data_IF_226932661077
#
_entry.id   IF_226932661077
#
_cell.length_a   1.000
_cell.length_b   1.000
_cell.length_c   1.000
_cell.angle_alpha   90.00
_cell.angle_beta   90.00
_cell.angle_gamma   90.00
#
_symmetry.space_group_name_H-M   'P 1'
#
loop_
_entity.id
_entity.type
_entity.pdbx_description
1 polymer ?
#
# COMPACT_ATOMS: atom_id res chain seq x y z
N UNK A 1 1.48 -59.59 43.82
CA UNK A 1 1.59 -58.20 43.50
C UNK A 1 1.77 -57.83 42.23
N UNK A 2 0.47 -58.01 41.80
CA UNK A 2 0.06 -57.23 40.20
C UNK A 2 0.37 -55.80 40.09
N UNK A 3 1.24 -55.18 39.97
CA UNK A 3 1.59 -53.89 39.08
C UNK A 3 0.89 -53.65 37.89
N UNK A 4 0.13 -52.26 38.00
CA UNK A 4 -0.47 -51.84 36.86
C UNK A 4 0.07 -50.86 36.47
N UNK A 5 0.27 -50.86 35.13
CA UNK A 5 1.34 -49.33 34.60
C UNK A 5 -0.09 -48.78 34.25
N UNK A 6 -0.17 -47.23 34.61
CA UNK A 6 -1.68 -46.31 33.96
C UNK A 6 -0.71 -45.60 33.09
N UNK A 7 -0.81 -45.78 31.83
CA UNK A 7 0.11 -44.51 30.99
C UNK A 7 -0.99 -43.71 31.01
N UNK A 8 -0.27 -42.41 31.40
CA UNK A 8 -0.77 -41.13 30.92
C UNK A 8 -0.30 -40.63 29.77
N UNK A 9 -1.15 -40.56 29.03
CA UNK A 9 -1.31 -39.92 28.07
C UNK A 9 -1.00 -38.32 28.38
N UNK A 10 0.02 -37.57 28.11
CA UNK A 10 -0.21 -36.20 27.93
C UNK A 10 -0.26 -35.71 26.55
N UNK A 11 -1.26 -34.91 26.53
CA UNK A 11 -1.96 -33.91 25.25
C UNK A 11 -1.03 -33.07 25.43
N UNK A 12 0.21 -32.38 25.22
CA UNK A 12 1.25 -31.48 24.85
C UNK A 12 0.37 -30.71 24.14
N UNK A 13 -0.81 -29.96 24.58
CA UNK A 13 -0.93 -28.66 23.83
C UNK A 13 0.04 -27.09 23.81
N UNK A 14 0.85 -27.94 22.79
CA UNK A 14 1.90 -26.38 22.86
C UNK A 14 1.32 -24.74 22.32
N UNK A 15 1.70 -24.30 23.32
CA UNK A 15 1.18 -22.63 23.29
C UNK A 15 1.12 -22.23 22.16
N UNK A 16 0.36 -21.26 21.64
CA UNK A 16 0.54 -20.41 20.03
C UNK A 16 1.18 -19.96 20.72
N UNK A 17 2.29 -19.68 20.37
CA UNK A 17 3.68 -18.23 20.47
C UNK A 17 4.10 -18.10 19.50
N UNK A 18 4.61 -16.91 19.44
CA UNK A 18 5.50 -16.03 18.46
C UNK A 18 6.71 -17.19 18.18
N UNK A 19 6.98 -17.70 16.59
CA UNK A 19 8.07 -18.37 16.79
C UNK A 19 9.13 -17.41 14.95
N UNK A 20 9.99 -17.99 15.10
CA UNK A 20 11.17 -17.45 14.07
C UNK A 20 11.38 -18.69 13.17
N UNK A 21 11.84 -18.23 11.87
CA UNK A 21 12.31 -19.17 10.76
C UNK A 21 13.00 -18.28 9.85
N UNK A 22 14.14 -18.78 9.28
CA UNK A 22 14.38 -17.83 8.07
C UNK A 22 14.25 -18.91 6.81
N UNK A 23 14.16 -18.02 6.06
CA UNK A 23 14.15 -18.36 3.98
C UNK A 23 15.42 -18.08 3.34
N UNK A 24 15.97 -19.05 3.33
CA UNK A 24 17.01 -18.83 2.29
C UNK A 24 16.75 -18.02 1.43
N UNK A 25 17.71 -17.44 0.61
CA UNK A 25 17.55 -17.05 -0.82
C UNK A 25 18.23 -17.29 -1.95
N UNK A 26 18.17 -17.65 -3.32
CA UNK A 26 18.80 -18.08 -4.38
C UNK A 26 20.31 -17.51 -4.27
N UNK A 27 20.60 -16.08 -3.92
CA UNK A 27 22.40 -15.75 -4.12
C UNK A 27 22.78 -16.16 -2.55
N UNK A 28 21.95 -16.76 -1.38
CA UNK A 28 22.65 -16.84 -0.11
C UNK A 28 22.06 -16.67 1.07
N UNK A 29 21.27 -14.84 0.24
CA UNK A 29 21.36 -13.94 1.68
C UNK A 29 20.03 -14.93 2.27
N UNK A 30 19.51 -14.77 3.68
CA UNK A 30 18.79 -14.94 4.39
C UNK A 30 17.66 -13.84 4.89
N UNK A 31 16.50 -14.40 4.61
CA UNK A 31 14.67 -13.78 5.21
C UNK A 31 14.82 -13.89 6.48
N UNK A 32 14.85 -13.25 7.20
CA UNK A 32 13.93 -12.93 8.74
C UNK A 32 12.68 -13.18 8.76
N UNK A 33 11.81 -14.09 8.95
CA UNK A 33 10.33 -14.24 9.06
C UNK A 33 10.07 -14.62 10.71
N UNK A 34 9.13 -14.04 11.12
CA UNK A 34 8.73 -14.14 12.66
C UNK A 34 7.04 -14.93 12.12
N UNK A 35 6.72 -15.78 12.91
CA UNK A 35 5.45 -16.81 12.27
C UNK A 35 4.87 -16.64 13.36
N UNK A 36 3.31 -16.41 13.49
CA UNK A 36 2.29 -16.29 14.38
C UNK A 36 1.24 -17.47 13.90
N UNK A 37 1.82 -18.76 14.53
CA UNK A 37 1.32 -20.16 13.82
C UNK A 37 -0.39 -20.12 14.30
N UNK A 38 -1.06 -20.86 13.48
CA UNK A 38 -2.58 -21.26 13.70
C UNK A 38 -2.87 -22.45 13.19
N UNK A 39 -3.80 -22.97 13.30
CA UNK A 39 -4.10 -24.61 13.10
C UNK A 39 -4.99 -24.19 11.64
N UNK A 40 -5.55 -23.34 11.20
CA UNK A 40 -6.54 -22.61 10.28
C UNK A 40 -5.49 -23.06 9.06
N UNK A 41 -6.23 -23.39 7.54
CA UNK A 41 -6.20 -23.60 6.53
C UNK A 41 -5.20 -22.66 5.60
N UNK A 42 -5.50 -21.31 6.64
CA UNK A 42 -4.49 -20.22 5.30
C UNK A 42 -3.68 -19.34 6.19
N UNK A 43 -2.46 -19.16 5.41
CA UNK A 43 -0.75 -18.82 5.40
C UNK A 43 -1.30 -17.20 4.68
N UNK A 44 -0.60 -16.60 5.63
CA UNK A 44 -0.77 -14.74 5.46
C UNK A 44 0.82 -14.58 5.71
N UNK A 45 1.70 -14.56 3.92
CA UNK A 45 2.72 -13.83 3.93
C UNK A 45 2.86 -12.15 4.14
N UNK A 46 3.09 -11.52 5.44
CA UNK A 46 2.89 -9.99 5.42
C UNK A 46 4.20 -9.36 5.28
N UNK A 47 4.20 -8.27 4.57
CA UNK A 47 5.27 -7.28 3.48
C UNK A 47 5.06 -6.61 4.56
N UNK A 48 5.51 -5.72 5.34
CA UNK A 48 5.23 -4.29 6.16
C UNK A 48 5.72 -3.16 5.02
N UNK A 49 5.55 -2.00 5.29
CA UNK A 49 5.29 -0.64 4.63
C UNK A 49 6.71 -0.41 4.11
N UNK A 50 7.49 0.83 3.03
CA UNK A 50 8.62 1.33 3.03
C UNK A 50 9.16 1.95 4.31
N UNK A 51 7.84 2.05 5.36
CA UNK A 51 8.30 2.01 6.84
C UNK A 51 9.01 1.45 7.81
N UNK A 52 9.20 0.05 7.22
CA UNK A 52 9.72 -0.93 7.89
C UNK A 52 8.21 -1.88 8.72
N UNK A 53 8.50 -2.80 9.39
CA UNK A 53 7.46 -3.45 10.89
C UNK A 53 7.43 -2.60 11.61
N UNK A 54 6.16 -2.39 11.91
CA UNK A 54 5.58 -1.76 12.93
C UNK A 54 5.21 -2.47 14.25
N UNK A 55 4.88 -1.87 16.06
CA UNK A 55 4.35 -2.68 16.86
C UNK A 55 2.98 -3.05 16.63
N UNK A 56 2.25 -2.34 15.90
CA UNK A 56 1.27 -2.99 15.43
C UNK A 56 0.53 -4.68 14.63
N UNK A 57 2.30 -4.85 13.74
CA UNK A 57 2.15 -5.67 13.22
C UNK A 57 1.96 -7.05 13.76
N UNK A 58 2.75 -6.98 14.90
CA UNK A 58 2.67 -7.87 16.17
C UNK A 58 1.71 -8.30 16.22
N UNK A 59 0.56 -7.29 16.88
CA UNK A 59 -0.84 -7.34 17.54
C UNK A 59 -1.59 -7.92 15.80
N UNK A 60 -1.42 -7.25 14.49
CA UNK A 60 -2.72 -7.47 13.63
C UNK A 60 -2.35 -8.81 13.54
N UNK A 61 -1.15 -9.50 13.23
CA UNK A 61 -0.99 -11.11 13.36
C UNK A 61 -1.40 -12.07 14.33
N UNK A 62 -1.41 -11.59 15.52
CA UNK A 62 -2.13 -12.22 16.93
C UNK A 62 -3.26 -12.29 16.63
N UNK A 63 -3.75 -10.78 16.25
CA UNK A 63 -5.90 -11.10 16.07
C UNK A 63 -5.60 -12.29 14.69
N UNK A 64 -5.36 -12.18 13.72
CA UNK A 64 -5.38 -12.95 12.82
C UNK A 64 -5.15 -14.43 13.07
N UNK A 65 -4.21 -14.91 13.86
CA UNK A 65 -3.83 -16.04 14.39
C UNK A 65 -5.29 -16.79 15.34
N UNK A 66 -5.38 -15.68 16.13
CA UNK A 66 -6.81 -16.30 16.91
C UNK A 66 -7.72 -16.40 16.09
N UNK A 67 -7.77 -16.00 15.01
CA UNK A 67 -9.06 -16.33 14.00
C UNK A 67 -9.02 -16.89 12.95
N UNK A 68 -7.47 -18.31 13.56
CA UNK A 68 -7.17 -18.95 12.41
C UNK A 68 -6.40 -19.23 11.09
N UNK A 69 -5.87 -17.62 11.15
CA UNK A 69 -4.72 -17.43 10.06
C UNK A 69 -3.79 -17.58 10.56
N UNK A 70 -2.57 -18.37 9.60
CA UNK A 70 -1.14 -18.16 10.41
C UNK A 70 -0.93 -17.09 9.84
N UNK A 71 0.28 -16.32 10.29
CA UNK A 71 0.86 -15.54 9.60
C UNK A 71 2.41 -15.41 9.50
N UNK A 72 3.07 -14.94 8.44
CA UNK A 72 4.58 -15.05 8.18
C UNK A 72 4.73 -13.45 8.24
N UNK A 73 5.46 -12.44 9.21
CA UNK A 73 5.80 -11.64 8.83
C UNK A 73 7.31 -12.00 8.08
N UNK A 74 7.56 -11.24 7.17
CA UNK A 74 9.06 -11.03 6.64
C UNK A 74 9.34 -9.51 6.54
N UNK A 75 10.39 -8.87 6.97
CA UNK A 75 11.12 -8.33 6.90
C UNK A 75 12.35 -8.33 5.57
N UNK A 76 11.62 -7.71 4.14
CA UNK A 76 12.60 -8.01 2.94
C UNK A 76 13.69 -6.60 3.12
N UNK A 77 13.17 -5.57 3.56
CA UNK A 77 14.20 -4.31 3.59
C UNK A 77 15.54 -4.65 4.65
N UNK A 78 15.00 -5.56 5.67
CA UNK A 78 16.13 -5.85 6.85
C UNK A 78 17.26 -7.15 5.90
N UNK A 79 16.34 -7.96 5.38
CA UNK A 79 17.35 -8.91 4.55
C UNK A 79 17.94 -8.56 3.26
N UNK A 80 18.09 -6.96 2.99
CA UNK A 80 18.63 -6.67 2.57
C UNK A 80 19.96 -5.16 2.50
N UNK A 81 19.56 -5.28 4.06
CA UNK A 81 20.14 -3.91 4.61
C UNK A 81 19.63 -2.54 4.07
N UNK A 82 18.48 -2.64 2.85
CA UNK A 82 17.91 -1.48 2.68
C UNK A 82 17.04 -0.77 3.80
N UNK A 83 17.54 1.08 3.76
CA UNK A 83 17.44 1.72 4.43
C UNK A 83 15.61 1.96 4.36
N UNK A 84 14.86 2.49 5.36
CA UNK A 84 13.79 2.44 5.28
C UNK A 84 13.58 3.93 4.77
N UNK A 85 12.99 4.08 3.31
CA UNK A 85 12.74 4.74 2.64
C UNK A 85 11.57 4.78 1.29
N UNK A 86 11.01 5.56 0.81
CA UNK A 86 9.91 5.52 -0.17
C UNK A 86 10.63 4.67 -1.39
N UNK A 87 12.13 4.79 -1.81
CA UNK A 87 12.59 3.83 -2.70
C UNK A 87 12.81 2.08 -2.51
N UNK A 88 13.04 1.99 -1.10
CA UNK A 88 13.80 0.86 -1.15
C UNK A 88 13.15 -0.41 -1.17
N UNK A 89 11.42 -0.46 -1.30
CA UNK A 89 11.24 -1.72 -1.42
C UNK A 89 10.84 -2.09 -3.15
N UNK A 90 11.52 -1.22 -3.99
CA UNK A 90 11.85 -1.24 -5.44
C UNK A 90 13.30 -2.14 -5.66
N UNK A 91 13.86 -2.07 -4.86
CA UNK A 91 15.32 -2.54 -5.08
C UNK A 91 15.34 -3.62 -4.18
N UNK A 92 14.24 -4.25 -3.59
CA UNK A 92 14.18 -6.03 -3.31
C UNK A 92 14.03 -6.79 -4.27
N UNK A 93 14.71 -7.68 -4.55
CA UNK A 93 15.06 -8.60 -5.75
C UNK A 93 13.49 -9.62 -5.88
N UNK A 94 13.16 -9.63 -6.89
CA UNK A 94 11.89 -10.89 -7.03
C UNK A 94 12.10 -11.95 -6.84
N UNK A 95 13.53 -12.42 -6.82
CA UNK A 95 13.51 -13.72 -5.94
C UNK A 95 13.50 -14.28 -4.91
N UNK A 96 13.52 -12.91 -3.70
CA UNK A 96 12.74 -13.21 -2.38
C UNK A 96 11.55 -13.37 -2.03
N UNK A 97 11.08 -12.40 -2.44
CA UNK A 97 9.80 -12.92 -2.88
C UNK A 97 8.92 -14.16 -2.99
N UNK A 98 9.65 -14.67 -4.47
CA UNK A 98 9.56 -16.27 -5.23
C UNK A 98 9.89 -17.13 -3.96
N UNK A 99 10.89 -17.13 -3.40
CA UNK A 99 11.78 -17.66 -2.65
C UNK A 99 10.93 -17.92 -1.28
N UNK A 100 10.30 -17.48 -0.54
CA UNK A 100 9.34 -16.88 0.78
C UNK A 100 8.10 -17.56 0.01
N UNK A 101 7.44 -17.39 -1.20
CA UNK A 101 6.00 -18.00 -1.78
C UNK A 101 6.27 -19.57 -1.27
N UNK A 102 7.50 -20.07 -2.47
CA UNK A 102 7.91 -21.49 -2.17
C UNK A 102 7.72 -22.39 -1.00
N UNK A 103 8.63 -21.62 -0.16
CA UNK A 103 8.72 -22.05 1.19
C UNK A 103 7.09 -22.12 2.02
N UNK A 104 6.38 -20.64 2.06
CA UNK A 104 5.02 -20.60 2.56
C UNK A 104 4.43 -21.68 1.95
N UNK A 105 4.52 -22.38 0.52
CA UNK A 105 3.65 -22.82 0.16
C UNK A 105 3.79 -24.60 0.52
N UNK A 106 4.82 -24.56 1.09
CA UNK A 106 5.06 -25.98 1.56
C UNK A 106 4.64 -26.11 3.08
N UNK A 107 4.06 -25.28 3.57
CA UNK A 107 2.91 -25.61 4.96
C UNK A 107 1.72 -26.19 4.70
N UNK A 108 1.58 -26.38 3.31
CA UNK A 108 0.36 -27.60 3.45
C UNK A 108 -0.58 -26.12 3.28
N UNK A 109 -0.95 -24.79 3.63
CA UNK A 109 -1.81 -24.35 3.55
C UNK A 109 -2.41 -23.23 1.95
N UNK A 110 -3.43 -22.59 2.06
CA UNK A 110 -3.46 -21.57 1.17
C UNK A 110 -2.66 -20.45 1.70
N UNK A 111 -2.08 -20.01 0.46
CA UNK A 111 -1.04 -18.63 0.55
C UNK A 111 -1.51 -17.78 0.49
N UNK A 112 -1.48 -16.45 0.92
CA UNK A 112 -1.76 -15.16 0.24
C UNK A 112 -0.58 -13.88 0.70
N UNK A 113 0.11 -13.23 -0.52
CA UNK A 113 0.51 -12.64 0.33
C UNK A 113 -0.06 -11.24 0.78
N UNK A 114 0.21 -10.77 1.99
CA UNK A 114 -0.48 -9.18 1.96
C UNK A 114 1.16 -8.09 2.12
N UNK A 115 0.51 -7.22 1.21
CA UNK A 115 1.77 -6.20 1.49
C UNK A 115 0.82 -4.69 1.44
N UNK A 116 1.69 -4.09 1.83
CA UNK A 116 0.99 -2.89 2.29
C UNK A 116 2.43 -1.44 1.46
N UNK A 117 1.77 -0.62 0.96
CA UNK A 117 2.27 0.72 0.44
C UNK A 117 3.24 0.22 -0.54
N UNK A 118 4.37 0.59 -0.66
CA UNK A 118 5.38 -0.06 -1.58
C UNK A 118 5.72 -1.32 -1.49
N UNK A 119 5.92 -1.96 -0.09
CA UNK A 119 5.81 -3.41 -0.87
C UNK A 119 5.16 -4.25 -1.59
N UNK A 120 3.34 -3.72 -2.24
CA UNK A 120 3.29 -4.29 -3.51
C UNK A 120 3.76 -4.37 -4.64
N UNK A 121 4.97 -3.66 -4.84
CA UNK A 121 6.22 -3.44 -6.22
C UNK A 121 7.02 -5.30 -5.75
N UNK A 122 7.84 -5.33 -4.98
CA UNK A 122 8.36 -6.84 -4.76
C UNK A 122 7.44 -7.63 -4.75
N UNK A 123 6.31 -7.50 -3.98
CA UNK A 123 5.17 -8.46 -4.18
C UNK A 123 4.71 -9.15 -5.25
N UNK A 124 4.46 -7.96 -6.21
CA UNK A 124 4.14 -8.90 -7.61
C UNK A 124 5.00 -9.04 -8.22
N UNK A 125 5.77 -8.53 -8.68
CA UNK A 125 7.66 -8.94 -8.73
C UNK A 125 7.76 -10.71 -8.12
N UNK A 126 7.68 -10.86 -7.09
CA UNK A 126 8.58 -12.06 -7.27
C UNK A 126 7.29 -13.14 -6.89
N UNK A 127 5.97 -12.89 -7.10
CA UNK A 127 4.61 -13.67 -8.32
C UNK A 127 5.05 -13.97 -9.04
N UNK A 128 5.25 -13.04 -9.84
CA UNK A 128 6.04 -13.25 -11.27
C UNK A 128 7.10 -13.80 -11.62
N UNK A 129 8.16 -13.74 -10.83
CA UNK A 129 9.42 -14.77 -10.70
C UNK A 129 9.17 -15.87 -10.26
N UNK A 130 8.27 -16.57 -9.18
CA UNK A 130 7.76 -17.69 -8.85
C UNK A 130 7.21 -18.23 -10.24
N UNK A 131 6.27 -17.91 -11.31
CA UNK A 131 5.73 -18.02 -12.03
C UNK A 131 6.66 -18.58 -13.26
N UNK A 132 7.97 -17.42 -13.37
CA UNK A 132 8.58 -17.68 -14.31
C UNK A 132 9.46 -18.90 -14.07
N UNK A 133 9.77 -19.44 -12.96
CA UNK A 133 10.50 -20.58 -12.25
C UNK A 133 9.62 -21.71 -12.10
N UNK A 134 8.58 -21.45 -13.40
CA UNK A 134 7.78 -23.17 -12.80
C UNK A 134 6.65 -23.11 -11.75
N UNK A 135 6.74 -22.19 -11.03
CA UNK A 135 5.55 -21.85 -10.14
C UNK A 135 3.90 -22.05 -10.23
N UNK A 136 3.16 -23.21 -10.14
CA UNK A 136 1.72 -23.36 -10.60
C UNK A 136 1.00 -24.14 -9.16
N UNK A 137 1.27 -23.55 -7.94
CA UNK A 137 0.48 -24.00 -6.97
C UNK A 137 -0.81 -23.62 -6.79
N UNK A 138 -1.70 -24.59 -6.77
CA UNK A 138 -3.30 -24.20 -6.44
C UNK A 138 -3.58 -23.26 -5.38
N UNK A 139 -3.02 -23.66 -4.39
CA UNK A 139 -2.93 -23.53 -3.39
C UNK A 139 -2.52 -21.60 -3.06
N UNK A 140 -1.32 -21.28 -3.92
CA UNK A 140 -1.78 -19.86 -3.60
C UNK A 140 -3.00 -18.92 -4.48
N UNK A 141 -3.21 -18.34 -3.28
CA UNK A 141 -4.82 -17.75 -3.45
C UNK A 141 -4.95 -16.33 -4.20
N UNK A 142 -3.56 -15.57 -3.79
CA UNK A 142 -3.46 -13.99 -4.76
C UNK A 142 -2.50 -13.41 -3.91
N UNK A 143 -2.56 -11.82 -4.30
CA UNK A 143 -2.20 -11.22 -2.95
C UNK A 143 -3.48 -9.82 -2.65
N UNK A 144 -3.18 -9.51 -1.04
CA UNK A 144 -4.19 -8.88 -0.60
C UNK A 144 -3.30 -7.32 -0.71
N UNK A 145 -3.93 -5.82 -1.15
CA UNK A 145 -2.89 -4.52 -0.77
C UNK A 145 -3.92 -4.37 -0.27
N UNK A 146 -2.54 -3.81 0.75
CA UNK A 146 -3.41 -2.27 1.70
C UNK A 146 -2.79 -1.09 1.33
N UNK A 147 -3.65 0.08 1.09
CA UNK A 147 -2.66 1.15 0.73
C UNK A 147 -1.45 1.29 -0.34
N UNK A 148 -1.37 0.89 -1.41
CA UNK A 148 -0.59 0.14 -2.45
C UNK A 148 0.12 1.71 -3.19
N UNK A 149 1.22 1.54 -3.29
CA UNK A 149 1.55 2.82 -4.04
C UNK A 149 2.42 2.09 -5.37
N UNK A 150 1.57 2.16 -6.34
CA UNK A 150 2.04 1.10 -7.70
C UNK A 150 2.93 1.75 -8.80
N UNK A 151 3.12 3.27 -8.67
CA UNK A 151 4.06 4.28 -9.68
C UNK A 151 5.30 3.97 -9.23
N UNK A 152 5.86 4.62 -10.44
CA UNK A 152 7.76 4.62 -9.99
C UNK A 152 8.25 5.49 -9.29
N UNK A 153 6.87 6.85 -9.68
CA UNK A 153 7.90 8.03 -8.60
C UNK A 153 6.81 8.41 -8.66
N UNK A 154 6.66 9.61 -7.58
CA UNK A 154 5.63 10.81 -7.03
C UNK A 154 5.83 11.05 -9.01
N UNK A 155 4.89 12.44 -10.07
CA UNK A 155 5.07 12.54 -11.07
C UNK A 155 4.91 14.18 -10.66
N UNK A 156 6.08 14.82 -11.31
CA UNK A 156 6.11 16.32 -11.02
C UNK A 156 4.50 16.94 -11.65
N UNK A 157 4.27 17.78 -10.84
CA UNK A 157 3.00 18.73 -11.67
C UNK A 157 3.09 18.74 -12.89
N UNK A 158 2.04 18.48 -13.68
CA UNK A 158 1.70 18.07 -14.94
C UNK A 158 2.47 16.88 -15.62
N UNK A 159 2.94 15.73 -15.02
CA UNK A 159 3.48 14.84 -15.62
C UNK A 159 2.46 13.73 -15.62
N UNK A 160 2.29 12.78 -16.82
CA UNK A 160 1.81 11.41 -16.27
C UNK A 160 2.35 10.66 -15.72
N UNK A 161 0.98 10.62 -14.39
CA UNK A 161 2.36 9.42 -13.59
C UNK A 161 2.23 7.49 -14.47
N UNK A 162 3.60 7.29 -13.99
CA UNK A 162 3.68 6.16 -14.87
C UNK A 162 3.97 4.83 -13.65
N UNK A 163 2.89 4.19 -14.07
CA UNK A 163 3.13 2.55 -13.50
C UNK A 163 4.42 1.92 -13.54
N UNK A 164 4.57 1.20 -12.42
CA UNK A 164 5.48 0.40 -12.85
C UNK A 164 5.43 -0.65 -13.54
N UNK A 165 6.36 -1.10 -15.05
CA UNK A 165 5.97 -2.12 -15.46
C UNK A 165 5.13 -3.56 -14.84
N UNK A 166 5.26 -4.20 -13.93
CA UNK A 166 4.51 -5.17 -13.22
C UNK A 166 3.31 -5.16 -12.99
N UNK A 167 2.84 -3.55 -12.85
CA UNK A 167 1.06 -3.38 -12.60
C UNK A 167 0.58 -4.34 -13.61
N UNK A 168 1.08 -3.97 -15.15
CA UNK A 168 0.58 -4.82 -16.58
C UNK A 168 1.05 -6.05 -16.49
N UNK A 169 2.16 -6.56 -16.17
CA UNK A 169 2.50 -7.76 -16.24
C UNK A 169 1.99 -9.20 -14.95
N UNK A 170 1.43 -8.13 -14.13
CA UNK A 170 1.02 -9.06 -12.94
C UNK A 170 -0.59 -9.83 -13.41
N UNK A 171 -0.51 -10.87 -13.13
CA UNK A 171 -1.60 -12.07 -13.28
C UNK A 171 -2.38 -12.45 -12.86
N UNK A 172 -2.61 -12.17 -11.55
CA UNK A 172 -2.78 -12.95 -10.05
C UNK A 172 -4.27 -12.28 -9.46
N UNK A 173 -4.61 -13.09 -8.84
CA UNK A 173 -6.17 -12.33 -8.02
C UNK A 173 -5.64 -11.35 -7.12
N UNK A 174 -5.99 -9.99 -7.12
CA UNK A 174 -6.04 -8.93 -6.14
C UNK A 174 -7.00 -8.51 -5.20
N UNK A 175 -6.62 -8.76 -4.39
CA UNK A 175 -7.62 -8.01 -3.41
C UNK A 175 -7.36 -6.46 -3.26
N UNK A 176 -7.36 -5.09 -3.33
CA UNK A 176 -6.80 -3.99 -2.88
C UNK A 176 -7.76 -3.43 -2.03
N UNK A 177 -7.82 -3.06 -0.23
CA UNK A 177 -7.78 -2.13 0.86
C UNK A 177 -7.63 -0.96 0.28
N UNK A 178 -8.03 0.05 -0.22
CA UNK A 178 -7.72 1.26 -0.95
C UNK A 178 -8.58 2.81 0.41
N UNK A 179 -7.66 3.33 1.61
CA UNK A 179 -8.16 4.40 1.81
C UNK A 179 -8.94 5.48 1.12
N UNK A 180 -9.60 5.95 1.12
CA UNK A 180 -10.48 7.32 0.45
C UNK A 180 -10.00 8.40 0.44
N UNK A 181 -9.50 9.18 1.82
CA UNK A 181 -8.37 9.99 1.91
C UNK A 181 -6.84 10.23 2.29
N UNK A 182 -6.65 9.16 0.41
CA UNK A 182 -5.16 8.88 0.17
C UNK A 182 -5.15 9.54 -1.14
N UNK A 183 -4.17 10.17 -1.64
CA UNK A 183 -4.07 10.92 -2.75
C UNK A 183 -3.59 10.18 -4.16
N UNK A 184 -3.33 8.53 -3.56
CA UNK A 184 -3.21 7.40 -4.63
C UNK A 184 -4.65 7.32 -4.60
N UNK A 185 -5.98 7.25 -3.97
CA UNK A 185 -6.91 7.25 -4.04
C UNK A 185 -7.71 7.30 -5.76
N UNK A 186 -7.44 8.65 -6.08
CA UNK A 186 -7.47 9.23 -7.55
C UNK A 186 -7.06 8.51 -8.64
N UNK A 187 -5.87 7.75 -8.01
CA UNK A 187 -5.09 7.40 -9.37
C UNK A 187 -5.39 5.82 -9.80
N UNK A 188 -6.64 5.41 -8.84
CA UNK A 188 -7.08 3.71 -9.08
C UNK A 188 -7.43 3.57 -10.84
N UNK A 189 -8.09 4.88 -11.32
CA UNK A 189 -8.84 4.38 -12.52
C UNK A 189 -7.51 4.22 -13.78
N UNK A 190 -6.16 4.85 -13.31
CA UNK A 190 -5.15 4.66 -14.21
C UNK A 190 -4.74 3.41 -13.79
N UNK A 191 -4.80 2.69 -12.79
CA UNK A 191 -4.21 1.09 -12.46
C UNK A 191 -4.99 0.14 -12.88
N UNK A 192 -5.83 0.19 -12.65
CA UNK A 192 -7.44 -0.73 -12.43
C UNK A 192 -7.28 -1.57 -14.03
N UNK A 193 -7.41 -0.56 -15.61
CA UNK A 193 -7.08 -1.57 -16.34
C UNK A 193 -5.56 -1.77 -16.95
N UNK A 194 -4.93 -1.93 -16.16
CA UNK A 194 -3.31 -2.21 -16.71
C UNK A 194 -3.23 -3.34 -15.60
N UNK A 195 -4.08 -3.56 -14.71
CA UNK A 195 -3.89 -4.85 -14.01
C UNK A 195 -4.72 -6.26 -14.89
N UNK A 196 -5.59 -5.71 -15.01
CA UNK A 196 -6.91 -6.16 -15.57
C UNK A 196 -6.04 -6.86 -17.37
N UNK A 197 -5.95 -5.83 -17.47
CA UNK A 197 -5.55 -6.34 -18.92
C UNK A 197 -3.87 -7.22 -18.77
N UNK A 198 -3.20 -7.09 -17.35
CA UNK A 198 -2.13 -8.17 -17.27
C UNK A 198 -2.90 -9.52 -16.90
N UNK A 199 -3.91 -9.56 -16.72
CA UNK A 199 -5.13 -10.79 -16.42
C UNK A 199 -4.95 -11.15 -14.95
N UNK A 200 -5.22 -9.84 -14.32
CA UNK A 200 -5.23 -9.95 -12.73
C UNK A 200 -6.95 -9.55 -12.73
N UNK A 201 -7.41 -10.70 -11.35
CA UNK A 201 -8.58 -10.25 -11.14
C UNK A 201 -8.61 -9.69 -10.30
N UNK A 202 -9.39 -8.17 -9.95
CA UNK A 202 -8.88 -6.94 -9.29
C UNK A 202 -10.23 -6.52 -8.46
N UNK A 203 -10.01 -6.43 -7.67
CA UNK A 203 -11.26 -6.65 -6.21
C UNK A 203 -10.52 -5.11 -5.81
N UNK A 204 -11.42 -3.84 -5.37
CA UNK A 204 -10.98 -3.01 -4.38
C UNK A 204 -12.48 -2.82 -3.59
N UNK A 205 -12.14 -2.70 -2.35
CA UNK A 205 -12.56 -2.31 -1.08
C UNK A 205 -12.48 -0.43 -1.30
N UNK A 206 -12.81 0.18 -1.25
CA UNK A 206 -12.43 1.24 -0.49
C UNK A 206 -12.98 1.55 0.90
N UNK A 207 -12.06 2.20 1.83
CA UNK A 207 -11.60 2.28 3.36
C UNK A 207 -12.05 3.76 3.44
N UNK A 208 -13.26 4.08 4.15
CA UNK A 208 -13.63 5.46 4.26
C UNK A 208 -13.21 6.10 5.49
N UNK A 209 -12.89 7.33 5.19
CA UNK A 209 -12.12 8.11 6.66
C UNK A 209 -11.12 7.96 7.12
N UNK A 210 -10.09 7.26 6.47
CA UNK A 210 -9.07 6.92 7.57
C UNK A 210 -7.82 7.28 6.02
N UNK A 211 -6.81 7.16 6.24
CA UNK A 211 -5.43 7.90 5.65
C UNK A 211 -5.10 6.67 5.26
N UNK A 212 -3.81 6.62 4.11
CA UNK A 212 -3.12 6.24 3.92
C UNK A 212 -2.04 5.81 5.46
N UNK A 213 -1.56 4.62 5.79
CA UNK A 213 -0.86 4.01 7.02
C UNK A 213 -1.86 4.13 8.21
N UNK A 214 -3.54 4.34 7.96
CA UNK A 214 -4.52 4.68 8.92
C UNK A 214 -4.08 3.35 10.46
N UNK A 215 -3.63 2.38 10.10
CA UNK A 215 -3.16 1.19 11.71
C UNK A 215 -1.74 1.83 12.42
N UNK A 216 -0.70 2.52 11.86
CA UNK A 216 -0.04 2.57 12.31
C UNK A 216 0.57 4.10 12.07
N UNK A 217 -0.51 5.21 12.20
CA UNK A 217 0.16 6.40 12.39
C UNK A 217 0.04 6.93 13.87
N UNK A 218 1.21 7.47 14.07
CA UNK A 218 1.06 8.00 15.46
C UNK A 218 0.35 9.55 16.09
N UNK A 219 -0.55 9.91 14.45
CA UNK A 219 -1.77 10.45 14.74
C UNK A 219 -2.86 10.42 14.31
N UNK A 220 -2.89 8.96 15.02
CA UNK A 220 -3.98 8.19 14.24
C UNK A 220 -5.79 8.75 14.53
N UNK A 221 -6.47 9.29 14.29
CA UNK A 221 -7.96 9.41 14.93
C UNK A 221 -8.53 8.36 15.43
N UNK A 222 -9.76 8.61 15.74
CA UNK A 222 -10.78 7.41 16.27
C UNK A 222 -11.36 6.82 15.07
N UNK A 223 -11.42 7.40 14.05
CA UNK A 223 -11.71 6.35 12.99
C UNK A 223 -10.55 5.37 12.62
N UNK A 224 -9.32 5.62 12.04
CA UNK A 224 -8.35 5.19 11.99
C UNK A 224 -8.41 3.89 13.06
N UNK A 225 -8.40 4.18 14.22
CA UNK A 225 -8.34 3.50 15.04
C UNK A 225 -9.60 1.99 15.17
N UNK A 226 -10.84 2.79 14.92
CA UNK A 226 -11.95 1.30 14.74
C UNK A 226 -11.43 1.19 13.20
N UNK A 227 -11.07 1.84 12.41
CA UNK A 227 -10.53 0.52 10.67
C UNK A 227 -9.86 -0.44 11.35
N UNK A 228 -8.84 0.10 11.80
CA UNK A 228 -7.43 -0.57 12.37
C UNK A 228 -8.15 -2.23 13.50
N UNK A 229 -8.73 -1.53 14.40
CA UNK A 229 -9.51 -3.07 14.83
C UNK A 229 -10.18 -3.99 13.74
N UNK A 230 -11.25 -3.39 12.59
CA UNK A 230 -11.68 -4.26 11.55
C UNK A 230 -10.60 -4.82 10.77
N UNK A 231 -9.49 -4.21 10.81
CA UNK A 231 -8.47 -4.79 9.45
C UNK A 231 -8.48 -5.99 9.41
N UNK A 232 -8.22 -7.32 10.87
CA UNK A 232 -8.34 -8.75 10.53
C UNK A 232 -9.25 -9.32 9.84
N UNK A 233 -10.61 -8.79 10.15
CA UNK A 233 -11.69 -9.54 9.78
C UNK A 233 -11.61 -9.13 8.03
N UNK A 234 -11.35 -7.89 7.22
CA UNK A 234 -11.55 -7.77 6.17
C UNK A 234 -10.12 -8.09 5.44
N UNK A 235 -9.23 -8.33 6.14
CA UNK A 235 -8.00 -9.44 5.85
C UNK A 235 -8.79 -10.62 5.31
N UNK A 236 -9.52 -11.13 6.74
CA UNK A 236 -9.78 -13.05 6.30
C UNK A 236 -11.21 -12.50 5.32
N UNK A 237 -11.68 -11.60 5.32
CA UNK A 237 -13.17 -11.39 3.97
C UNK A 237 -12.29 -11.33 2.61
N UNK A 238 -11.03 -10.65 2.70
CA UNK A 238 -10.43 -10.68 1.00
C UNK A 238 -9.86 -12.02 0.90
N UNK A 239 -9.21 -12.87 1.64
CA UNK A 239 -8.77 -13.81 1.05
C UNK A 239 -10.12 -14.96 1.40
N UNK A 240 -11.02 -14.79 1.63
CA UNK A 240 -12.25 -15.52 1.16
C UNK A 240 -12.84 -15.05 -0.08
N UNK A 241 -12.77 -13.72 -0.71
CA UNK A 241 -13.34 -13.67 -1.93
C UNK A 241 -12.25 -14.14 -2.90
N UNK A 242 -11.24 -14.14 -2.60
CA UNK A 242 -9.94 -14.33 -3.59
C UNK A 242 -10.20 -16.13 -3.50
N UNK A 243 -10.90 -16.38 -2.94
CA UNK A 243 -11.11 -18.35 -2.51
C UNK A 243 -11.79 -18.78 -3.79
N UNK A 244 -13.22 -17.34 -3.84
CA UNK A 244 -14.13 -17.65 -4.70
C UNK A 244 -14.07 -17.32 -6.31
N UNK A 245 -13.14 -17.18 -6.45
CA UNK A 245 -12.73 -16.31 -8.34
C UNK A 245 -12.57 -18.00 -8.55
N UNK A 246 -13.01 -18.13 -10.09
CA UNK A 246 -12.93 -19.50 -10.87
C UNK A 246 -11.56 -19.63 -10.88
N UNK A 247 -10.94 -20.90 -10.73
CA UNK A 247 -9.90 -21.46 -11.26
C UNK A 247 -9.36 -21.05 -12.39
N UNK A 248 -7.99 -20.23 -13.27
CA UNK A 248 -8.14 -20.22 -14.21
C UNK A 248 -6.55 -20.44 -14.58
N UNK A 249 -6.46 -21.34 -15.68
CA UNK A 249 -4.77 -21.24 -16.12
C UNK A 249 -4.29 -19.62 -16.59
N UNK A 250 -3.42 -19.15 -15.75
CA UNK A 250 -2.53 -17.82 -15.96
C UNK A 250 -1.05 -18.23 -16.34
N UNK A 251 -1.00 -17.30 -17.24
CA UNK A 251 0.31 -17.85 -18.19
C UNK A 251 1.03 -16.45 -17.70
N UNK A 252 2.28 -16.25 -17.74
CA UNK A 252 3.36 -15.18 -17.42
C UNK A 252 3.03 -14.26 -18.30
N UNK A 253 2.95 -13.23 -18.12
CA UNK A 253 2.70 -11.82 -18.98
C UNK A 253 4.13 -11.59 -19.18
N UNK A 254 4.74 -10.87 -20.24
CA UNK A 254 5.78 -10.51 -20.37
C UNK A 254 5.86 -8.85 -20.09
N UNK A 255 7.04 -8.49 -19.94
CA UNK A 255 7.19 -7.29 -19.12
C UNK A 255 7.15 -6.01 -20.39
N UNK A 256 6.33 -5.42 -19.87
CA UNK A 256 6.25 -3.95 -21.45
C UNK A 256 7.53 -3.33 -21.24
N UNK A 257 8.24 -3.27 -20.50
CA UNK A 257 9.44 -2.28 -20.38
C UNK A 257 10.33 -3.18 -19.67
N UNK A 258 11.49 -2.50 -19.28
CA UNK A 258 12.59 -3.20 -18.43
C UNK A 258 12.15 -2.54 -17.04
N UNK A 259 12.43 -3.11 -16.10
CA UNK A 259 11.86 -2.47 -14.72
C UNK A 259 12.73 -1.85 -14.57
N UNK A 260 12.26 0.03 -14.15
CA UNK A 260 13.18 0.68 -13.73
C UNK A 260 14.35 0.12 -13.01
N UNK A 261 15.62 1.00 -13.14
CA UNK A 261 16.92 0.36 -12.55
C UNK A 261 16.72 1.34 -10.91
N UNK A 262 17.06 0.78 -10.39
CA UNK A 262 17.16 1.06 -9.12
C UNK A 262 17.92 2.25 -8.76
N UNK A 263 17.57 3.35 -8.42
CA UNK A 263 17.86 4.59 -9.04
C UNK A 263 17.50 5.69 -8.21
N UNK A 264 18.65 5.99 -7.67
CA UNK A 264 18.13 7.60 -6.51
C UNK A 264 17.59 8.31 -7.09
N UNK A 265 16.11 9.04 -6.46
CA UNK A 265 15.59 10.05 -6.67
C UNK A 265 16.08 11.03 -7.44
N UNK A 266 15.90 11.67 -8.35
CA UNK A 266 16.83 12.73 -9.34
C UNK A 266 17.02 14.22 -8.01
N UNK A 267 17.68 14.57 -6.96
CA UNK A 267 18.12 15.07 -6.37
C UNK A 267 18.21 16.99 -6.69
N UNK A 268 17.32 17.11 -7.78
CA UNK A 268 17.40 18.29 -8.64
C UNK A 268 16.24 19.02 -8.33
N UNK A 269 16.00 19.92 -7.72
CA UNK A 269 14.78 20.62 -7.01
C UNK A 269 15.20 21.97 -7.53
N UNK A 270 15.05 22.34 -8.88
CA UNK A 270 15.93 23.48 -9.75
C UNK A 270 14.54 23.80 -10.57
N UNK A 271 13.75 25.09 -10.67
CA UNK A 271 12.47 25.52 -11.23
C UNK A 271 13.12 24.61 -12.49
N UNK A 272 12.27 24.24 -13.48
CA UNK A 272 12.22 23.61 -14.21
C UNK A 272 10.96 24.76 -15.39
N UNK A 273 12.00 24.85 -16.48
CA UNK A 273 10.73 25.39 -17.21
C UNK A 273 9.54 24.58 -17.42
N UNK A 274 8.58 25.30 -17.67
CA UNK A 274 6.85 24.75 -17.71
C UNK A 274 7.29 24.50 -19.33
N UNK A 275 6.74 23.34 -19.97
CA UNK A 275 6.32 23.18 -21.50
C UNK A 275 5.34 22.69 -21.78
N UNK A 276 4.46 22.75 -21.11
CA UNK A 276 2.69 22.65 -21.67
C UNK A 276 2.26 23.69 -21.25
N UNK A 277 0.74 23.21 -21.93
CA UNK A 277 -0.42 24.30 -22.37
C UNK A 277 0.00 25.18 -21.09
N UNK A 278 0.58 26.82 -21.30
CA UNK A 278 0.54 27.53 -20.30
C UNK A 278 -1.08 28.41 -19.69
N UNK A 279 -2.34 28.07 -20.50
CA UNK A 279 -3.45 28.11 -20.28
C UNK A 279 -3.87 27.11 -18.95
N UNK A 280 -3.82 28.04 -17.96
CA UNK A 280 -4.76 27.21 -16.89
C UNK A 280 -5.80 26.32 -16.57
N UNK A 281 -6.19 24.97 -16.49
CA UNK A 281 -7.24 24.50 -16.36
C UNK A 281 -8.49 25.12 -15.89
N UNK A 282 -10.15 25.19 -16.46
CA UNK A 282 -10.68 25.39 -16.04
C UNK A 282 -11.45 25.03 -14.36
N UNK A 283 -11.68 25.95 -13.75
CA UNK A 283 -11.67 26.02 -12.00
C UNK A 283 -12.65 27.19 -11.49
N UNK A 284 -13.67 25.92 -11.23
CA UNK A 284 -14.91 26.88 -10.93
C UNK A 284 -15.81 26.37 -10.14
N UNK A 285 -15.29 27.18 -8.46
CA UNK A 285 -15.79 26.14 -7.64
C UNK A 285 -16.69 26.84 -6.47
N UNK A 286 -17.52 26.23 -5.35
CA UNK A 286 -18.38 26.98 -4.45
C UNK A 286 -16.84 27.46 -3.36
N UNK A 287 -16.98 28.42 -3.06
CA UNK A 287 -16.12 29.17 -1.40
C UNK A 287 -16.89 28.55 -0.37
N UNK A 288 -16.27 28.50 0.91
CA UNK A 288 -16.89 28.40 2.16
C UNK A 288 -18.37 29.58 2.38
N UNK A 289 -17.87 30.46 1.75
CA UNK A 289 -18.93 31.91 1.97
C UNK A 289 -20.25 31.47 0.92
N UNK A 290 -20.24 29.99 0.26
CA UNK A 290 -21.39 29.88 -0.94
C UNK A 290 -21.11 30.84 -2.21
N UNK A 291 -20.19 31.65 -2.59
CA UNK A 291 -19.78 32.20 -3.33
C UNK A 291 -19.02 30.89 -4.32
N UNK A 292 -19.18 31.73 -5.72
CA UNK A 292 -18.69 30.86 -6.62
C UNK A 292 -17.49 31.38 -7.44
N UNK A 293 -16.60 30.98 -7.08
CA UNK A 293 -15.30 31.21 -7.40
C UNK A 293 -14.67 30.65 -9.14
N UNK A 294 -14.80 31.22 -9.97
CA UNK A 294 -14.15 31.23 -11.49
C UNK A 294 -12.72 31.32 -11.36
N UNK A 295 -12.19 30.75 -11.16
CA UNK A 295 -10.40 30.96 -12.16
C UNK A 295 -10.44 32.21 -13.16
N UNK A 296 -11.13 32.20 -14.21
CA UNK A 296 -10.99 33.04 -15.20
C UNK A 296 -11.26 34.61 -14.87
N UNK A 297 -12.34 34.55 -13.60
CA UNK A 297 -12.14 36.27 -13.39
C UNK A 297 -11.04 36.45 -12.71
N UNK A 298 -9.76 36.15 -12.34
CA UNK A 298 -8.56 36.47 -11.48
C UNK A 298 -7.60 36.93 -12.89
N UNK A 299 -8.25 36.53 -14.05
CA UNK A 299 -7.08 37.23 -15.21
C UNK A 299 -6.38 38.37 -14.45
N UNK A 300 -5.14 38.59 -15.56
CA UNK A 300 -4.52 39.54 -14.91
C UNK A 300 -3.70 39.80 -13.07
N UNK A 301 -4.15 38.85 -12.56
CA UNK A 301 -3.30 38.64 -11.47
C UNK A 301 -2.39 37.40 -11.19
N UNK A 302 -1.58 37.47 -10.46
CA UNK A 302 -0.48 35.76 -10.00
C UNK A 302 -1.64 35.14 -9.68
N UNK A 303 -1.49 34.21 -9.62
CA UNK A 303 -2.79 33.06 -8.64
C UNK A 303 -1.29 32.12 -8.47
N UNK A 304 -1.92 32.18 -6.85
CA UNK A 304 -1.44 30.63 -6.37
C UNK A 304 -2.63 29.42 -5.81
N UNK A 305 -2.34 28.74 -6.76
CA UNK A 305 -3.51 27.63 -6.24
C UNK A 305 -3.01 26.45 -5.42
N UNK A 306 -3.12 26.70 -4.24
CA UNK A 306 -2.72 25.21 -3.18
C UNK A 306 -4.26 24.27 -3.09
N UNK A 307 -3.67 22.88 -3.42
CA UNK A 307 -4.18 22.14 -3.38
C UNK A 307 -4.23 21.55 -2.15
N UNK A 308 -5.30 21.37 -0.74
CA UNK A 308 -4.99 20.90 0.61
C UNK A 308 -6.05 20.17 1.25
N UNK A 309 -5.81 20.35 2.97
CA UNK A 309 -6.68 19.29 2.98
C UNK A 309 -6.28 19.09 4.87
N UNK A 310 -7.21 19.41 5.90
CA UNK A 310 -7.39 19.14 7.21
C UNK A 310 -6.36 18.12 7.64
N UNK A 311 -6.74 17.08 7.20
CA UNK A 311 -6.09 15.89 7.00
C UNK A 311 -4.34 15.41 6.69
N UNK A 312 -4.04 16.43 6.12
CA UNK A 312 -2.86 16.69 5.26
C UNK A 312 -1.42 17.45 6.21
N UNK A 313 -1.13 16.86 6.69
CA UNK A 313 0.10 17.42 7.98
C UNK A 313 1.17 18.50 7.43
N UNK A 314 1.56 18.14 6.19
CA UNK A 314 2.34 18.76 5.32
C UNK A 314 2.03 20.22 4.96
N UNK A 315 0.84 20.21 4.24
CA UNK A 315 -0.22 21.15 3.68
C UNK A 315 -0.67 22.13 5.17
N UNK A 316 -0.95 21.70 6.38
CA UNK A 316 -1.30 22.22 7.71
C UNK A 316 -0.08 23.04 7.74
N UNK A 317 1.15 22.70 7.81
CA UNK A 317 2.31 23.41 8.31
C UNK A 317 2.49 24.30 7.42
N UNK A 318 2.16 24.40 6.18
CA UNK A 318 3.12 25.11 5.16
C UNK A 318 1.94 26.78 5.13
N UNK A 319 0.52 26.68 6.08
CA UNK A 319 -0.49 27.82 5.44
C UNK A 319 0.20 29.21 7.04
N UNK A 320 0.88 28.91 7.68
CA UNK A 320 1.26 30.48 8.20
C UNK A 320 2.20 30.99 7.00
N UNK A 321 2.87 30.19 5.97
CA UNK A 321 3.91 30.47 5.65
C UNK A 321 3.12 31.60 4.16
N UNK A 322 1.81 30.88 3.82
CA UNK A 322 0.91 31.28 2.97
C UNK A 322 0.59 32.64 3.12
N UNK A 323 -0.20 32.34 4.46
CA UNK A 323 -0.84 33.55 5.03
C UNK A 323 0.22 34.99 4.99
N UNK A 324 1.67 34.89 5.78
CA UNK A 324 2.99 35.81 5.44
C UNK A 324 2.85 36.03 4.20
N UNK A 325 2.87 35.38 3.07
CA UNK A 325 3.23 35.50 1.70
C UNK A 325 2.02 36.68 1.47
N UNK A 326 0.47 36.27 1.67
CA UNK A 326 -0.69 36.60 1.18
C UNK A 326 -0.50 38.39 1.96
N UNK A 327 0.00 38.54 3.18
CA UNK A 327 0.21 39.65 4.10
C UNK A 327 0.88 40.54 2.50
N UNK A 328 2.41 39.88 2.64
CA UNK A 328 3.30 41.18 1.72
C UNK A 328 2.75 41.06 0.44
N UNK A 329 2.11 40.76 -0.17
CA UNK A 329 1.47 40.95 -1.43
C UNK A 329 0.65 41.83 -1.38
N UNK A 330 -0.11 42.11 -0.58
CA UNK A 330 -1.71 42.78 -0.62
C UNK A 330 -1.86 43.82 -1.51
N UNK A 331 -0.81 44.42 -1.95
CA UNK A 331 -1.03 45.62 -2.72
C UNK A 331 -0.79 45.62 -3.97
N UNK A 332 -0.48 43.80 -4.19
CA UNK A 332 0.06 43.70 -5.60
C UNK A 332 -1.05 42.83 -5.69
N UNK A 333 -1.28 42.68 -7.89
CA UNK A 333 -2.12 41.43 -8.40
C UNK A 333 -2.36 40.18 -8.26
N UNK A 334 -1.90 39.91 -6.69
CA UNK A 334 -1.33 38.60 -6.48
C UNK A 334 -2.80 37.59 -5.67
N UNK A 335 -3.61 36.45 -5.42
CA UNK A 335 -4.15 35.81 -4.81
C UNK A 335 -3.87 34.63 -4.08
N UNK A 336 -4.31 34.22 -3.45
CA UNK A 336 -4.09 32.42 -2.86
C UNK A 336 -5.82 32.16 -3.39
N UNK A 337 -5.49 30.84 -3.95
CA UNK A 337 -6.88 30.17 -3.64
C UNK A 337 -6.07 28.22 -3.30
N UNK A 338 -6.61 28.70 -2.16
CA UNK A 338 -6.25 27.27 -0.88
C UNK A 338 -8.00 26.52 -1.52
N UNK A 339 -7.59 25.48 -2.42
CA UNK A 339 -9.18 24.80 -2.47
C UNK A 339 -8.81 23.20 -1.81
N UNK A 340 -9.48 23.09 -0.73
CA UNK A 340 -10.20 21.86 -0.19
C UNK A 340 -10.32 20.44 -0.74
N UNK A 341 -9.33 19.53 -0.77
CA UNK A 341 -9.76 18.29 -1.51
C UNK A 341 -10.32 17.12 -0.60
N UNK A 342 -11.86 17.05 -0.86
CA UNK A 342 -12.65 16.39 -0.81
C UNK A 342 -13.28 15.72 0.48
N UNK A 343 -13.14 17.08 1.18
CA UNK A 343 -13.82 17.45 2.61
C UNK A 343 -15.60 18.11 2.07
N UNK A 344 -16.36 17.46 3.33
CA UNK A 344 -17.45 18.44 3.10
C UNK A 344 -17.13 19.63 3.64
N UNK A 345 -17.96 21.05 3.33
CA UNK A 345 -17.67 22.52 3.99
C UNK A 345 -17.55 22.76 5.37
N UNK A 346 -18.69 21.58 6.07
CA UNK A 346 -19.05 21.27 7.40
C UNK A 346 -17.08 21.23 8.60
N UNK A 347 -16.58 20.39 7.92
CA UNK A 347 -15.23 19.63 8.32
C UNK A 347 -14.59 20.48 8.56
N UNK A 348 -14.62 21.70 7.51
CA UNK A 348 -13.51 23.18 7.04
C UNK A 348 -13.62 23.77 7.89
N UNK A 349 -14.76 24.40 8.21
CA UNK A 349 -15.48 25.12 8.90
C UNK A 349 -15.15 24.86 10.29
N UNK A 350 -14.96 23.60 11.13
CA UNK A 350 -14.72 23.35 12.26
C UNK A 350 -13.01 23.51 12.47
N UNK A 351 -12.60 23.18 11.38
CA UNK A 351 -10.85 23.12 11.36
C UNK A 351 -10.39 24.32 11.37
N UNK A 352 -10.77 25.40 10.63
CA UNK A 352 -10.72 27.07 10.76
C UNK A 352 -11.01 27.64 11.69
#
# INVERSE_FOLDING_TARGET
MRRWLLLLLLCLTSPLQAGSLVVPTADGEEIPVITHPAAGERLFVWFPSEAGPQAVDAWLADQLAKREVEVWRADLLEARFLPLADSSPSRVPAGDVAALLTQALRSGKRVFLVANGRSAIPALRGVRQWQLDGGRDPRFGGVILISSKLFVRTPDPGETAEPFPIVAASNVPLYWLQPDKSPWYWKLPHLLPALEAGGSDVYVRVLHGVRDRFFFRPDANEEEDAMRRRLPELLRSAARALERLPRRERRVVALKAPLPAIGVGKTGNTLKPYRGDPKPPALRLAALSGKTVDLSELRGRVVLVNFWASWCPPCVHEMPSMQRLADVLRDTPFEILAVNMAEPPEVIREFL
#
